data_IF_838233762487
#
_entry.id   IF_838233762487
#
_cell.length_a   1.000
_cell.length_b   1.000
_cell.length_c   1.000
_cell.angle_alpha   90.00
_cell.angle_beta   90.00
_cell.angle_gamma   90.00
#
_symmetry.space_group_name_H-M   'P 1'
#
loop_
_entity.id
_entity.type
_entity.pdbx_description
1 polymer ?
#
# COMPACT_ATOMS: atom_id res chain seq x y z
N UNK A 1 -1.32 27.13 -4.98
CA UNK A 1 -1.58 26.10 -4.67
C UNK A 1 -2.37 25.10 -5.12
N UNK A 2 -1.96 23.92 -5.96
CA UNK A 2 -3.16 23.19 -6.42
C UNK A 2 -3.40 21.98 -5.88
N UNK A 3 -4.49 21.19 -6.01
CA UNK A 3 -4.75 20.14 -5.47
C UNK A 3 -5.84 19.49 -6.36
N UNK A 4 -5.18 17.69 -6.46
CA UNK A 4 -5.87 16.70 -7.49
C UNK A 4 -6.55 15.77 -6.66
N UNK A 5 -7.47 14.90 -6.98
CA UNK A 5 -7.47 13.22 -6.26
C UNK A 5 -7.79 12.45 -7.21
N UNK A 6 -7.50 11.50 -7.09
CA UNK A 6 -7.56 10.42 -7.75
C UNK A 6 -7.30 8.96 -6.97
N UNK A 7 -7.50 8.05 -8.11
CA UNK A 7 -8.06 6.47 -7.23
C UNK A 7 -7.10 5.64 -8.38
N UNK A 8 -6.39 4.82 -8.02
CA UNK A 8 -5.89 3.73 -8.43
C UNK A 8 -6.56 2.44 -8.23
N UNK A 9 -7.30 1.85 -9.35
CA UNK A 9 -8.07 0.77 -8.60
C UNK A 9 -7.07 -0.92 -9.07
N UNK A 10 -6.43 -1.76 -8.02
CA UNK A 10 -6.14 -2.63 -7.93
C UNK A 10 -6.40 -4.07 -7.61
N UNK A 11 -6.85 -5.51 -8.89
CA UNK A 11 -7.14 -6.71 -8.41
C UNK A 11 -5.94 -7.54 -7.48
N UNK A 12 -6.13 -7.66 -6.68
CA UNK A 12 -5.70 -8.76 -6.15
C UNK A 12 -6.06 -9.96 -5.74
N UNK A 13 -5.54 -10.94 -5.41
CA UNK A 13 -5.18 -12.25 -5.09
C UNK A 13 -5.71 -12.99 -3.35
N UNK A 14 -5.48 -13.66 -3.39
CA UNK A 14 -5.34 -14.05 -1.86
C UNK A 14 -4.05 -14.73 -1.04
N UNK A 15 -3.64 -14.16 0.44
CA UNK A 15 -2.78 -14.73 0.63
C UNK A 15 -1.08 -13.99 0.56
N UNK A 16 -1.42 -13.10 0.91
CA UNK A 16 -0.27 -11.88 0.87
C UNK A 16 0.37 -11.74 -0.47
N UNK A 17 -0.90 -10.60 -1.27
CA UNK A 17 0.08 -9.96 -2.13
C UNK A 17 0.70 -8.55 -2.09
N UNK A 18 2.08 -8.62 -2.62
CA UNK A 18 3.14 -7.23 -2.64
C UNK A 18 3.17 -6.67 -3.83
N UNK A 19 2.21 -6.22 -3.92
CA UNK A 19 2.29 -5.59 -5.66
C UNK A 19 2.43 -3.84 -5.21
N UNK A 20 3.70 -3.88 -6.42
CA UNK A 20 4.51 -2.40 -6.62
C UNK A 20 3.56 -1.47 -7.72
N UNK A 21 2.90 -0.70 -7.08
CA UNK A 21 2.25 0.46 -7.68
C UNK A 21 2.96 1.95 -7.92
N UNK A 22 4.03 1.66 -7.55
CA UNK A 22 4.95 3.04 -8.15
C UNK A 22 4.82 3.16 -9.97
N UNK A 23 4.62 2.52 -10.41
CA UNK A 23 4.51 3.33 -12.14
C UNK A 23 2.69 3.65 -12.13
N UNK A 24 2.19 3.19 -11.60
CA UNK A 24 1.03 4.01 -11.56
C UNK A 24 0.37 5.59 -10.84
N UNK A 25 1.20 5.39 -9.76
CA UNK A 25 1.96 6.69 -8.94
C UNK A 25 2.33 8.10 -10.06
N UNK A 26 3.15 7.26 -10.60
CA UNK A 26 4.15 8.19 -11.37
C UNK A 26 3.45 8.27 -12.65
N UNK A 27 2.56 7.97 -12.79
CA UNK A 27 1.25 7.93 -14.05
C UNK A 27 0.35 9.03 -14.03
N UNK A 28 -0.12 8.83 -13.00
CA UNK A 28 -1.15 10.19 -11.93
C UNK A 28 -0.47 11.64 -11.93
N UNK A 29 1.23 11.28 -11.30
CA UNK A 29 1.85 12.79 -10.91
C UNK A 29 2.50 13.14 -12.18
N UNK A 30 2.46 12.51 -13.60
CA UNK A 30 3.09 12.42 -14.63
C UNK A 30 1.64 13.88 -15.66
N UNK A 31 0.49 13.27 -15.00
CA UNK A 31 -0.49 13.89 -15.54
C UNK A 31 -0.99 15.22 -15.10
N UNK A 32 -0.21 15.43 -14.16
CA UNK A 32 -0.52 17.35 -13.08
C UNK A 32 0.58 17.99 -13.26
N UNK A 33 -0.01 19.23 -13.57
CA UNK A 33 1.08 20.30 -13.53
C UNK A 33 1.68 20.39 -12.07
N UNK A 34 1.68 20.04 -11.14
CA UNK A 34 2.46 20.08 -9.86
C UNK A 34 3.60 19.59 -9.88
N UNK A 35 4.50 20.67 -9.73
CA UNK A 35 6.06 20.50 -9.85
C UNK A 35 6.64 20.15 -8.27
N UNK A 36 6.42 20.70 -7.31
CA UNK A 36 6.23 20.60 -5.89
C UNK A 36 5.55 20.63 -4.89
N UNK A 37 6.03 19.98 -4.08
CA UNK A 37 4.91 19.67 -3.13
C UNK A 37 4.69 17.80 -2.36
N UNK A 38 2.93 17.49 -2.73
CA UNK A 38 3.23 16.07 -1.72
C UNK A 38 2.34 15.50 -2.72
N UNK A 39 2.28 13.97 -2.58
CA UNK A 39 1.69 12.80 -2.82
C UNK A 39 1.12 12.32 -1.59
N UNK A 40 0.00 12.19 -1.48
CA UNK A 40 -0.74 11.35 -0.34
C UNK A 40 -1.09 10.10 -0.82
N UNK A 41 -1.18 8.81 -0.35
CA UNK A 41 -1.59 7.67 -0.85
C UNK A 41 -2.45 6.95 0.35
N UNK A 42 -3.46 6.76 0.51
CA UNK A 42 -4.50 5.86 1.03
C UNK A 42 -5.12 5.02 0.76
N UNK A 43 -4.92 3.69 1.60
CA UNK A 43 -5.88 2.36 1.15
C UNK A 43 -6.94 2.40 1.96
N UNK A 44 -8.41 2.67 1.07
CA UNK A 44 -9.22 2.30 1.96
C UNK A 44 -9.56 0.80 2.34
N UNK A 45 -9.28 0.46 3.87
CA UNK A 45 -9.94 -1.26 4.05
C UNK A 45 -8.84 -1.59 5.08
N UNK A 46 -9.42 -2.37 6.13
CA UNK A 46 -8.64 -2.64 7.08
C UNK A 46 -7.55 -4.48 6.93
N UNK A 47 -7.40 -4.63 5.99
CA UNK A 47 -6.88 -5.61 5.55
C UNK A 47 -5.56 -5.54 4.25
N UNK A 48 -5.59 -4.74 4.38
CA UNK A 48 -4.79 -3.56 3.18
C UNK A 48 -3.70 -3.04 3.75
N UNK A 49 -2.33 -2.93 3.13
CA UNK A 49 -1.77 -1.45 4.12
C UNK A 49 -0.60 -0.74 2.77
N UNK A 50 -0.04 -0.04 2.86
CA UNK A 50 0.92 0.69 2.00
C UNK A 50 2.36 0.34 2.77
N UNK A 51 3.05 1.06 1.81
CA UNK A 51 4.62 0.48 2.32
C UNK A 51 5.70 0.70 1.49
N UNK A 52 7.23 1.10 1.25
CA UNK A 52 7.55 1.39 0.53
C UNK A 52 9.02 0.33 0.69
N UNK A 53 9.41 -0.35 -0.15
CA UNK A 53 9.94 -1.38 -0.28
C UNK A 53 11.00 -1.57 -1.13
N UNK A 54 12.32 -2.07 -1.19
CA UNK A 54 13.61 -2.76 -2.73
C UNK A 54 12.07 -3.60 -3.12
N UNK A 55 11.94 -3.16 -4.53
CA UNK A 55 11.38 -4.49 -5.34
C UNK A 55 11.86 -5.61 -6.09
N UNK A 56 12.66 -6.25 -5.11
CA UNK A 56 13.28 -7.29 -5.10
C UNK A 56 13.07 -8.57 -4.43
N UNK A 57 13.15 -9.95 -5.45
CA UNK A 57 12.68 -11.08 -4.71
C UNK A 57 13.02 -11.23 -3.50
N UNK A 58 14.04 -11.17 -2.93
CA UNK A 58 15.05 -11.68 -1.92
C UNK A 58 14.69 -11.02 -0.88
N UNK A 59 14.28 -9.63 -1.03
CA UNK A 59 13.49 -8.78 0.04
C UNK A 59 12.31 -9.14 0.29
N UNK A 60 11.38 -8.61 -0.56
CA UNK A 60 9.96 -9.24 -1.07
C UNK A 60 9.65 -10.43 -0.09
N UNK A 61 10.42 -11.68 -0.14
CA UNK A 61 10.41 -13.16 0.61
C UNK A 61 10.60 -12.74 2.05
N UNK A 62 11.80 -12.21 2.40
CA UNK A 62 11.40 -11.67 3.75
C UNK A 62 10.82 -10.48 4.07
N UNK A 63 10.25 -9.67 3.86
CA UNK A 63 9.05 -9.11 4.16
C UNK A 63 7.92 -10.37 4.56
N UNK A 64 7.85 -11.16 3.26
CA UNK A 64 6.44 -12.14 3.86
C UNK A 64 6.43 -12.89 4.86
N UNK A 65 8.09 -13.32 5.07
CA UNK A 65 8.57 -14.25 6.79
C UNK A 65 8.22 -13.33 7.87
N UNK A 66 8.67 -12.03 8.04
CA UNK A 66 8.78 -11.57 8.76
C UNK A 66 7.30 -10.86 9.09
N UNK A 67 6.09 -10.79 8.32
CA UNK A 67 5.41 -10.42 8.48
C UNK A 67 4.17 -11.86 9.03
N UNK A 68 5.14 -12.76 8.76
CA UNK A 68 3.94 -14.51 9.32
C UNK A 68 4.51 -14.48 10.72
N UNK A 69 6.29 -13.95 10.96
CA UNK A 69 6.41 -14.20 12.52
C UNK A 69 5.51 -13.35 13.39
N UNK A 70 5.01 -12.10 12.72
CA UNK A 70 4.89 -10.87 13.88
C UNK A 70 3.09 -11.63 13.89
N UNK A 71 2.11 -11.61 12.55
CA UNK A 71 0.71 -12.09 13.24
C UNK A 71 0.55 -13.32 11.88
N UNK A 72 1.08 -14.09 12.43
CA UNK A 72 0.64 -15.88 11.87
C UNK A 72 -0.69 -16.11 11.41
N UNK A 73 -0.55 -16.58 10.50
CA UNK A 73 -2.19 -17.50 9.97
C UNK A 73 -1.98 -18.81 11.10
N UNK A 74 -3.21 -19.56 11.35
CA UNK A 74 -3.17 -20.48 12.08
C UNK A 74 -3.10 -20.59 13.34
N UNK A 75 -3.22 -19.28 14.08
CA UNK A 75 -3.84 -19.04 15.61
C UNK A 75 -4.89 -18.18 15.44
N UNK A 76 -5.23 -18.48 16.75
CA UNK A 76 -7.08 -17.88 17.40
C UNK A 76 -6.71 -16.75 17.35
N UNK A 77 -7.62 -15.98 16.60
CA UNK A 77 -7.51 -14.31 16.73
C UNK A 77 -8.88 -14.31 17.36
N UNK A 78 -8.85 -13.37 18.09
CA UNK A 78 -10.44 -13.20 18.72
C UNK A 78 -11.71 -12.71 17.84
N UNK A 79 -11.32 -11.92 16.64
CA UNK A 79 -11.69 -11.48 15.64
C UNK A 79 -12.64 -12.77 14.92
N UNK A 80 -11.70 -13.27 14.70
CA UNK A 80 -12.67 -15.14 14.23
C UNK A 80 -13.32 -15.92 14.97
N UNK A 81 -13.31 -15.67 16.15
CA UNK A 81 -13.65 -16.20 17.30
C UNK A 81 -15.74 -15.48 16.88
N UNK A 82 -15.60 -14.30 17.08
CA UNK A 82 -16.89 -13.56 17.13
C UNK A 82 -17.38 -13.77 15.60
N UNK A 83 -16.73 -13.39 14.36
CA UNK A 83 -17.25 -13.11 12.78
C UNK A 83 -16.77 -14.55 12.19
N UNK A 84 -16.40 -15.55 12.33
CA UNK A 84 -16.09 -16.47 11.41
C UNK A 84 -15.13 -16.31 10.58
N UNK A 85 -14.73 -15.12 10.13
CA UNK A 85 -14.06 -14.95 8.55
C UNK A 85 -13.06 -15.11 8.44
N UNK A 86 -12.32 -15.28 9.70
CA UNK A 86 -10.77 -16.49 9.46
C UNK A 86 -9.46 -15.56 8.75
N UNK A 87 -10.16 -14.16 9.03
CA UNK A 87 -9.11 -13.05 8.37
C UNK A 87 -8.62 -12.11 9.55
N UNK A 88 -8.05 -12.56 10.97
CA UNK A 88 -8.01 -11.45 12.08
C UNK A 88 -6.87 -11.46 11.88
N UNK A 89 -5.92 -12.01 11.15
CA UNK A 89 -4.63 -11.91 10.61
C UNK A 89 -4.10 -11.19 10.01
N UNK A 90 -5.32 -10.71 9.05
CA UNK A 90 -4.96 -9.56 7.74
C UNK A 90 -4.95 -8.71 8.30
N UNK A 91 -6.40 -8.07 9.42
CA UNK A 91 -6.63 -6.77 10.19
C UNK A 91 -5.48 -6.57 10.68
N UNK A 92 -4.38 -7.78 11.92
CA UNK A 92 -3.42 -6.84 12.49
C UNK A 92 -2.54 -6.45 11.39
N UNK A 93 -1.98 -7.38 10.72
CA UNK A 93 -0.94 -6.94 9.53
C UNK A 93 -1.14 -6.12 8.96
N UNK A 94 -2.13 -5.23 8.51
CA UNK A 94 -2.74 -4.45 7.76
C UNK A 94 -2.75 -2.57 8.97
N UNK A 95 -3.05 -3.29 9.89
CA UNK A 95 -2.37 -2.16 11.56
C UNK A 95 -1.44 -2.15 11.90
N UNK A 96 -0.62 -2.92 11.32
CA UNK A 96 0.81 -2.95 11.78
C UNK A 96 1.84 -2.23 10.61
N UNK A 97 1.68 -2.36 9.27
CA UNK A 97 1.98 -2.02 8.10
C UNK A 97 1.23 -0.07 7.97
N UNK A 98 0.77 -0.34 8.38
CA UNK A 98 -0.41 1.47 7.87
C UNK A 98 -1.29 1.32 6.90
N UNK A 99 -2.14 2.15 6.28
CA UNK A 99 -2.91 2.50 5.41
C UNK A 99 -2.33 3.71 4.80
N UNK A 100 -1.37 4.63 4.63
CA UNK A 100 -1.17 5.77 3.74
C UNK A 100 0.42 6.01 4.21
N UNK A 101 0.65 6.53 2.98
CA UNK A 101 1.92 6.66 2.72
C UNK A 101 1.85 8.40 2.35
N UNK A 102 2.84 9.11 2.83
CA UNK A 102 3.29 10.59 2.21
C UNK A 102 4.30 11.01 1.63
N UNK A 103 4.60 10.99 0.30
CA UNK A 103 5.80 11.32 -0.23
C UNK A 103 5.90 12.41 -0.74
N UNK A 104 7.35 13.50 -0.76
CA UNK A 104 7.43 14.91 -1.02
C UNK A 104 7.94 14.43 -3.19
N UNK A 105 7.47 16.02 -3.49
CA UNK A 105 7.45 15.96 -5.14
C UNK A 105 8.10 17.07 -4.96
N UNK A 106 9.28 16.70 -6.14
CA UNK A 106 10.05 18.04 -6.39
C UNK A 106 10.19 17.65 -8.02
N UNK A 107 9.87 18.83 -8.37
CA UNK A 107 10.45 18.95 -10.35
C UNK A 107 9.50 17.78 -11.23
N UNK A 108 8.30 17.78 -10.05
CA UNK A 108 7.52 16.61 -10.38
C UNK A 108 7.78 15.56 -10.64
N UNK A 109 9.04 14.65 -9.66
CA UNK A 109 8.76 13.47 -9.59
C UNK A 109 8.77 13.25 -8.04
N UNK A 110 8.53 12.17 -7.74
CA UNK A 110 8.48 11.38 -6.55
C UNK A 110 10.07 11.11 -5.97
N UNK A 111 9.95 11.83 -4.74
CA UNK A 111 11.23 11.79 -3.87
C UNK A 111 11.62 10.41 -3.33
N UNK A 112 12.00 9.40 -4.24
CA UNK A 112 11.82 8.20 -3.32
C UNK A 112 13.95 7.99 -3.92
N UNK A 113 14.19 7.24 -2.96
CA UNK A 113 15.49 6.36 -2.85
C UNK A 113 15.22 5.49 -4.20
N UNK A 114 16.43 5.36 -4.72
CA UNK A 114 16.94 4.44 -6.13
C UNK A 114 16.07 3.45 -5.80
N UNK A 115 16.24 2.50 -5.33
CA UNK A 115 15.75 1.15 -5.05
C UNK A 115 14.39 1.10 -4.27
N UNK A 116 13.99 2.36 -4.00
CA UNK A 116 12.55 2.07 -2.96
C UNK A 116 11.15 2.40 -3.73
N UNK A 117 10.63 1.54 -3.51
CA UNK A 117 9.28 1.18 -5.03
C UNK A 117 7.92 1.53 -3.76
N UNK A 118 7.02 1.83 -3.70
CA UNK A 118 5.72 1.94 -3.47
C UNK A 118 4.55 0.93 -3.52
N UNK A 119 4.43 0.08 -2.64
CA UNK A 119 3.51 -1.33 -2.91
C UNK A 119 2.37 -1.43 -1.88
N UNK A 120 1.75 -2.10 -2.28
CA UNK A 120 0.71 -2.87 -1.92
C UNK A 120 0.44 -3.52 -1.45
N UNK A 121 0.42 -3.88 -0.13
CA UNK A 121 0.89 -5.48 0.59
C UNK A 121 -1.47 -5.65 0.95
N UNK A 122 -1.53 -6.83 0.59
CA UNK A 122 -2.78 -7.09 0.41
C UNK A 122 -2.73 -8.03 1.47
N UNK A 123 -3.55 -8.47 2.89
CA UNK A 123 -3.60 -10.02 3.48
C UNK A 123 -4.42 -10.29 3.65
N UNK A 124 -6.02 -10.35 3.22
CA UNK A 124 -7.18 -11.10 2.80
C UNK A 124 -6.71 -12.27 2.24
N UNK A 125 -7.91 -13.11 2.65
CA UNK A 125 -7.97 -14.79 2.62
C UNK A 125 -8.77 -14.69 1.22
N UNK A 126 -9.07 -13.45 0.41
CA UNK A 126 -9.66 -14.14 -0.78
C UNK A 126 -9.47 -12.92 -1.74
N UNK A 127 -9.78 -13.08 -3.10
CA UNK A 127 -9.68 -11.86 -3.76
C UNK A 127 -10.01 -10.60 -3.73
N UNK A 128 -9.61 -9.18 -4.13
CA UNK A 128 -10.18 -8.22 -3.71
C UNK A 128 -10.15 -7.16 -4.66
N UNK A 129 -10.60 -6.15 -4.72
CA UNK A 129 -10.61 -4.90 -5.95
C UNK A 129 -10.22 -3.98 -4.82
N UNK A 130 -8.83 -3.68 -4.74
CA UNK A 130 -8.61 -2.88 -3.69
C UNK A 130 -8.52 -1.04 -4.29
N UNK A 131 -8.75 0.24 -3.38
CA UNK A 131 -8.80 1.33 -4.21
C UNK A 131 -7.74 1.90 -3.59
N UNK A 132 -6.89 2.81 -4.41
CA UNK A 132 -6.20 3.57 -3.39
C UNK A 132 -6.15 4.92 -3.95
N UNK A 133 -6.52 5.80 -2.60
CA UNK A 133 -6.84 6.94 -3.33
C UNK A 133 -5.63 8.06 -3.16
N UNK A 134 -5.24 8.77 -4.49
CA UNK A 134 -3.87 9.44 -4.24
C UNK A 134 -4.60 10.85 -4.36
N UNK A 135 -3.83 11.23 -3.72
CA UNK A 135 -4.05 13.21 -3.51
C UNK A 135 -2.39 13.44 -3.67
N UNK A 136 -2.35 15.28 -4.78
CA UNK A 136 -1.30 15.69 -5.08
C UNK A 136 -1.98 16.97 -4.62
N UNK A 137 -1.08 17.43 -3.67
CA UNK A 137 -0.67 18.78 -3.21
C UNK A 137 0.21 19.56 -3.49
N UNK A 138 0.44 20.98 -4.07
CA UNK A 138 1.70 21.89 -4.41
C UNK A 138 1.21 22.34 -5.47
N UNK A 139 2.76 22.91 -6.10
CA UNK A 139 2.85 24.46 -6.98
C UNK A 139 2.82 24.00 -8.11
N UNK A 140 2.94 24.62 -9.17
CA UNK A 140 3.52 24.64 -10.89
C UNK A 140 5.16 24.73 -10.69
#
# INVERSE_FOLDING_TARGET
>A
MQFYSSVIHIKTTSDTDIINISPQVEDIVSRHNILNGIVLLFIAGSTAALTTIEYERGVINDLRRAIELMAPQGITYEHDIRWGDGNGYAHVRAALLGPSLAIPLRNGQLLLGTWQQVVLCDFDNRPRTREIIVQLQGIA
#
